data_IF_112261381233
#
_entry.id   IF_112261381233
#
_cell.length_a   1.000
_cell.length_b   1.000
_cell.length_c   1.000
_cell.angle_alpha   90.00
_cell.angle_beta   90.00
_cell.angle_gamma   90.00
#
_symmetry.space_group_name_H-M   'P 1'
#
loop_
_entity.id
_entity.type
_entity.pdbx_description
1 polymer ?
#
# COMPACT_ATOMS: atom_id res chain seq x y z
N UNK A 1 -12.96 -1.66 -9.65
CA UNK A 1 -11.70 -1.76 -8.63
C UNK A 1 -12.26 -3.20 -7.90
N UNK A 2 -11.44 -4.42 -7.75
CA UNK A 2 -11.80 -5.80 -7.22
C UNK A 2 -11.04 -5.81 -5.36
N UNK A 3 -12.08 -6.98 -4.67
CA UNK A 3 -11.62 -7.45 -3.35
C UNK A 3 -12.18 -8.79 -3.55
N UNK A 4 -10.40 -9.35 -2.94
CA UNK A 4 -10.23 -10.74 -2.88
C UNK A 4 -10.25 -11.29 -1.59
N UNK A 5 -11.06 -12.39 -1.21
CA UNK A 5 -10.91 -12.67 -0.01
C UNK A 5 -10.42 -13.92 0.11
N UNK A 6 -9.69 -14.00 1.44
CA UNK A 6 -9.31 -15.11 2.01
C UNK A 6 -9.17 -15.26 3.69
N UNK A 7 -9.26 -16.52 4.35
CA UNK A 7 -9.31 -16.74 5.42
C UNK A 7 -10.53 -16.45 5.60
N UNK A 8 -12.15 -16.70 5.19
CA UNK A 8 -13.26 -16.35 5.69
C UNK A 8 -14.11 -17.07 6.67
N UNK A 9 -13.02 -18.03 7.26
CA UNK A 9 -13.16 -19.08 8.59
C UNK A 9 -12.97 -18.26 9.27
N UNK A 10 -12.44 -16.97 9.31
CA UNK A 10 -11.63 -16.30 10.71
C UNK A 10 -12.63 -15.29 11.15
N UNK A 11 -13.01 -14.96 12.20
CA UNK A 11 -13.90 -13.41 12.76
C UNK A 11 -12.71 -12.46 12.46
N UNK A 12 -11.77 -12.41 13.35
CA UNK A 12 -11.30 -11.01 13.06
C UNK A 12 -10.54 -10.72 11.38
N UNK A 13 -10.96 -9.58 11.13
CA UNK A 13 -10.84 -9.03 9.45
C UNK A 13 -10.24 -7.73 9.38
N UNK A 14 -8.90 -7.95 7.86
CA UNK A 14 -8.31 -7.40 7.76
C UNK A 14 -8.56 -6.89 6.55
N UNK A 15 -8.40 -5.06 6.36
CA UNK A 15 -8.25 -4.86 5.02
C UNK A 15 -6.97 -4.67 4.61
N UNK A 16 -6.90 -5.58 3.25
CA UNK A 16 -4.85 -5.02 2.66
C UNK A 16 -5.18 -4.57 1.52
N UNK A 17 -4.66 -2.98 1.86
CA UNK A 17 -4.17 -2.20 0.57
C UNK A 17 -2.40 -2.51 0.18
N UNK A 18 -2.35 -2.79 -1.43
CA UNK A 18 -0.96 -3.44 -1.60
C UNK A 18 -0.57 -1.91 -2.25
N UNK A 19 0.61 -2.46 -2.33
CA UNK A 19 1.98 -0.91 -2.87
C UNK A 19 1.19 -0.76 -4.31
N UNK A 20 2.14 0.23 -4.92
CA UNK A 20 1.69 0.37 -6.60
C UNK A 20 2.66 -0.46 -6.84
N UNK A 21 1.95 -0.73 -8.27
CA UNK A 21 2.68 -1.59 -9.03
C UNK A 21 3.30 -3.05 -9.02
N UNK A 22 2.62 -3.24 -7.99
CA UNK A 22 2.83 -4.96 -7.85
C UNK A 22 1.50 -5.65 -8.08
N UNK A 23 1.42 -7.03 -8.61
CA UNK A 23 0.76 -8.04 -8.88
C UNK A 23 0.35 -8.49 -7.59
N UNK A 24 -0.68 -9.00 -7.47
CA UNK A 24 -1.23 -9.91 -6.63
C UNK A 24 -0.44 -11.20 -6.16
N UNK A 25 0.17 -11.94 -7.31
CA UNK A 25 0.79 -12.89 -6.85
C UNK A 25 1.99 -12.33 -5.94
N UNK A 26 2.58 -11.46 -5.94
CA UNK A 26 3.76 -10.53 -5.07
C UNK A 26 3.59 -10.66 -3.89
N UNK A 27 2.38 -11.15 -3.31
CA UNK A 27 1.79 -10.89 -2.06
C UNK A 27 1.32 -12.20 -1.20
N UNK A 28 1.56 -13.32 -2.22
CA UNK A 28 0.38 -14.56 -2.47
C UNK A 28 1.45 -15.10 -0.71
N UNK A 29 2.47 -15.08 -0.91
CA UNK A 29 3.29 -15.96 0.35
C UNK A 29 2.86 -14.99 1.94
N UNK A 30 2.47 -13.36 1.74
CA UNK A 30 2.13 -12.76 3.06
C UNK A 30 0.55 -13.12 3.50
N UNK A 31 -0.22 -12.68 1.84
CA UNK A 31 -1.61 -13.11 2.13
C UNK A 31 -1.69 -14.57 2.84
N UNK A 32 -0.65 -15.72 2.13
CA UNK A 32 -1.45 -17.07 2.42
C UNK A 32 -0.82 -17.48 4.56
N UNK A 33 0.13 -16.51 4.83
CA UNK A 33 0.65 -16.79 6.23
C UNK A 33 -0.55 -15.99 7.39
N UNK A 34 -1.19 -14.20 6.38
CA UNK A 34 -1.68 -13.97 7.41
C UNK A 34 -3.34 -14.37 7.24
N UNK A 35 -3.73 -15.10 6.25
CA UNK A 35 -4.70 -15.72 6.04
C UNK A 35 -5.35 -16.94 7.05
N UNK A 36 -4.48 -17.53 7.54
CA UNK A 36 -4.37 -18.41 8.75
C UNK A 36 -4.66 -17.96 10.07
N UNK A 37 -5.19 -16.46 9.85
CA UNK A 37 -5.40 -15.91 11.37
C UNK A 37 -6.60 -14.69 10.95
N UNK A 38 -6.87 -14.35 9.89
CA UNK A 38 -7.64 -12.98 9.11
C UNK A 38 -8.57 -13.51 8.59
N UNK A 39 -9.70 -13.27 8.52
CA UNK A 39 -10.53 -13.04 7.29
C UNK A 39 -9.81 -11.68 6.10
N UNK A 40 -9.55 -11.55 5.41
CA UNK A 40 -8.72 -10.44 4.40
C UNK A 40 -9.31 -10.07 3.54
N UNK A 41 -9.61 -8.81 3.57
CA UNK A 41 -10.10 -8.05 2.18
C UNK A 41 -8.67 -7.76 1.17
N UNK A 42 -7.93 -8.44 0.50
CA UNK A 42 -7.55 -7.55 -0.28
C UNK A 42 -7.86 -6.84 -1.40
N UNK A 43 -7.50 -5.68 -1.31
CA UNK A 43 -7.65 -4.84 -2.08
C UNK A 43 -6.76 -4.97 -3.74
N UNK A 44 -7.47 -4.86 -5.05
CA UNK A 44 -6.93 -4.97 -6.55
C UNK A 44 -7.30 -3.51 -7.08
N UNK A 45 -6.15 -2.75 -7.08
CA UNK A 45 -6.44 -1.65 -7.42
C UNK A 45 -6.78 -1.55 -9.30
N UNK A 46 -7.67 -0.60 -9.53
CA UNK A 46 -7.69 -0.59 -10.98
C UNK A 46 -6.81 -0.60 -12.06
N UNK A 47 -6.52 -1.24 -12.84
CA UNK A 47 -5.09 -0.86 -13.90
C UNK A 47 -3.73 -1.70 -13.28
N UNK A 48 -4.18 -2.46 -12.19
CA UNK A 48 -3.06 -3.35 -11.54
C UNK A 48 -3.02 -4.56 -12.13
N UNK A 49 -3.94 -5.05 -12.50
CA UNK A 49 -4.39 -6.29 -12.81
C UNK A 49 -4.74 -6.75 -14.77
N UNK A 50 -3.78 -7.30 -15.52
CA UNK A 50 -4.59 -7.32 -16.70
C UNK A 50 -5.37 -8.09 -16.92
N UNK A 51 -6.04 -9.12 -16.23
CA UNK A 51 -7.17 -9.58 -16.25
C UNK A 51 -8.29 -8.94 -15.84
N UNK A 52 -8.50 -7.68 -15.13
CA UNK A 52 -9.15 -6.79 -14.43
C UNK A 52 -9.23 -5.13 -15.38
N UNK A 53 -9.85 -5.22 -16.69
CA UNK A 53 -10.21 -3.99 -17.39
C UNK A 53 -10.46 -2.71 -16.92
N UNK A 54 -9.42 -1.49 -16.99
CA UNK A 54 -9.67 0.12 -16.06
C UNK A 54 -8.70 0.81 -16.05
N UNK A 55 -8.84 1.35 -15.48
CA UNK A 55 -7.46 2.43 -15.15
C UNK A 55 -7.83 2.76 -14.44
N UNK A 56 -6.84 2.84 -13.23
CA UNK A 56 -6.82 4.00 -12.10
C UNK A 56 -7.14 4.94 -11.90
N UNK A 57 -8.20 5.40 -11.02
CA UNK A 57 -8.23 6.93 -11.10
C UNK A 57 -7.77 7.53 -10.41
N UNK A 58 -7.99 7.47 -9.26
CA UNK A 58 -7.36 8.52 -7.77
C UNK A 58 -7.24 7.56 -6.61
N UNK A 59 -6.64 7.97 -5.50
CA UNK A 59 -6.72 7.53 -3.91
C UNK A 59 -8.70 7.43 -3.55
N UNK A 60 -8.88 8.76 -4.05
CA UNK A 60 -10.55 9.08 -3.61
C UNK A 60 -11.03 7.83 -4.08
N UNK A 61 -11.28 7.93 -5.21
CA UNK A 61 -12.06 6.39 -6.37
C UNK A 61 -12.56 5.53 -5.11
N UNK A 62 -10.69 4.99 -5.28
CA UNK A 62 -10.65 3.60 -4.78
C UNK A 62 -11.24 3.20 -3.44
N UNK A 63 -11.49 4.93 -2.32
CA UNK A 63 -11.66 4.33 -1.36
C UNK A 63 -12.97 4.67 -0.89
N UNK A 64 -13.74 5.45 -1.74
CA UNK A 64 -15.19 5.16 -1.93
C UNK A 64 -15.35 4.10 -2.72
N UNK A 65 -14.93 3.80 -3.59
CA UNK A 65 -15.43 2.36 -4.06
C UNK A 65 -15.02 0.93 -2.66
N UNK A 66 -14.44 0.70 -2.24
CA UNK A 66 -13.64 0.22 -1.20
C UNK A 66 -14.98 0.20 0.22
N UNK A 67 -15.16 1.45 0.60
CA UNK A 67 -16.48 1.80 1.52
C UNK A 67 -17.57 1.45 1.12
N UNK A 68 -17.62 1.89 -0.40
CA UNK A 68 -19.11 1.23 -0.90
C UNK A 68 -19.08 -0.82 -1.06
N UNK A 69 -18.20 -1.01 -0.98
CA UNK A 69 -18.16 -2.52 -0.92
C UNK A 69 -18.62 -3.13 0.49
N UNK A 70 -17.93 -2.43 1.40
CA UNK A 70 -17.63 -3.12 3.17
C UNK A 70 -19.27 -2.54 3.50
N UNK A 71 -19.69 -1.62 3.00
CA UNK A 71 -21.31 -0.64 3.51
C UNK A 71 -22.25 -1.88 2.89
N UNK A 72 -22.32 -2.70 1.23
CA UNK A 72 -22.95 -3.48 1.17
C UNK A 72 -23.20 -4.49 1.77
N UNK A 73 -22.02 -5.11 1.87
CA UNK A 73 -21.36 -6.50 2.68
C UNK A 73 -21.64 -6.13 3.87
N UNK A 74 -22.37 -5.34 4.36
CA UNK A 74 -22.60 -4.99 6.02
C UNK A 74 -21.73 -4.33 6.63
N UNK A 75 -20.79 -4.14 6.45
CA UNK A 75 -19.34 -4.16 7.02
C UNK A 75 -18.81 -3.15 7.62
N UNK A 76 -19.52 -2.77 8.60
CA UNK A 76 -19.08 -0.83 9.57
C UNK A 76 -17.81 -0.92 10.21
N UNK A 77 -17.38 -1.94 10.05
CA UNK A 77 -15.98 -2.19 11.49
C UNK A 77 -15.33 -2.95 10.84
N UNK A 78 -14.10 -2.93 11.28
CA UNK A 78 -12.35 -3.98 10.35
C UNK A 78 -11.98 -3.81 12.04
N UNK A 79 -11.34 -4.85 12.17
CA UNK A 79 -10.53 -5.56 12.84
C UNK A 79 -9.01 -4.95 12.84
N UNK A 80 -8.86 -4.87 12.06
CA UNK A 80 -7.47 -4.53 11.13
C UNK A 80 -7.22 -3.60 10.06
N UNK A 81 -6.19 -2.43 9.46
CA UNK A 81 -6.12 -2.71 8.10
C UNK A 81 -4.33 -2.11 8.19
N UNK A 82 -4.27 -2.40 7.02
CA UNK A 82 -2.96 -2.71 6.27
C UNK A 82 -2.95 -1.63 5.00
N UNK A 83 -1.68 -1.28 4.61
CA UNK A 83 -1.83 0.09 3.59
C UNK A 83 -0.07 -0.29 3.28
N UNK A 84 0.77 -0.20 1.90
CA UNK A 84 1.96 -0.02 1.91
C UNK A 84 1.77 1.23 0.66
N UNK A 85 2.67 2.17 0.83
CA UNK A 85 2.73 3.34 -0.53
C UNK A 85 1.46 3.76 -0.59
N UNK A 86 1.24 3.45 -1.95
CA UNK A 86 -0.20 3.78 -2.41
C UNK A 86 -1.36 3.60 -1.84
N UNK A 87 -1.43 2.05 -1.40
CA UNK A 87 -2.02 1.54 -0.60
C UNK A 87 -2.08 1.97 0.98
N UNK A 88 -0.71 2.67 0.91
CA UNK A 88 -1.03 3.40 2.63
C UNK A 88 -1.72 5.06 2.69
N UNK A 89 -1.42 5.51 1.02
CA UNK A 89 -2.15 7.03 0.90
C UNK A 89 -4.27 6.50 0.73
N UNK A 90 -4.74 5.07 0.33
CA UNK A 90 -5.46 5.05 0.11
C UNK A 90 -6.33 4.73 1.91
N UNK A 91 -5.11 4.21 2.63
CA UNK A 91 -5.77 3.75 3.98
C UNK A 91 -5.50 5.22 4.94
N UNK A 92 -4.51 5.76 4.55
CA UNK A 92 -4.57 7.47 5.44
C UNK A 92 -6.25 7.98 5.11
N UNK A 93 -6.55 7.79 3.92
CA UNK A 93 -7.95 8.78 3.79
C UNK A 93 -9.25 7.60 4.55
N UNK A 94 -9.04 6.81 3.76
CA UNK A 94 -10.07 5.88 4.40
C UNK A 94 -10.40 6.28 6.28
N UNK A 95 -8.89 6.42 6.73
CA UNK A 95 -9.01 6.32 8.29
C UNK A 95 -9.26 8.19 8.43
N UNK A 96 -9.33 8.82 7.74
CA UNK A 96 -9.54 9.79 7.50
C UNK A 96 -10.83 10.63 7.83
N UNK A 97 -11.56 9.92 7.09
CA UNK A 97 -12.81 9.76 6.39
C UNK A 97 -14.09 9.29 7.68
N UNK A 98 -13.52 8.61 8.19
CA UNK A 98 -14.04 7.74 9.35
C UNK A 98 -15.31 7.38 9.18
N UNK A 99 -15.39 6.78 7.81
CA UNK A 99 -17.19 6.23 7.36
C UNK A 99 -16.98 4.55 7.83
N UNK A 100 -16.11 4.03 8.15
CA UNK A 100 -15.63 2.56 8.21
C UNK A 100 -14.57 2.82 9.49
N UNK A 101 -15.21 1.67 10.30
CA UNK A 101 -14.69 1.99 11.64
C UNK A 101 -13.59 0.88 11.28
N UNK A 102 -12.24 1.43 11.81
CA UNK A 102 -11.12 0.46 12.05
C UNK A 102 -10.52 0.09 13.79
N UNK A 103 -10.07 -0.96 13.96
CA UNK A 103 -9.63 -1.13 15.23
C UNK A 103 -8.32 -0.83 15.17
N UNK A 104 -7.30 -1.04 14.39
CA UNK A 104 -5.93 -0.70 14.41
C UNK A 104 -5.70 -0.69 12.68
N UNK A 105 -4.60 0.46 12.89
CA UNK A 105 -3.84 -0.11 11.21
C UNK A 105 -2.65 0.42 11.06
N UNK A 106 -1.97 0.17 10.12
CA UNK A 106 -0.71 0.15 9.48
C UNK A 106 -0.46 0.69 8.67
N UNK A 107 0.28 1.60 8.57
CA UNK A 107 0.48 2.59 7.46
C UNK A 107 1.83 2.80 6.70
N UNK A 108 2.82 1.86 6.21
CA UNK A 108 3.71 1.67 5.57
C UNK A 108 4.19 2.15 4.54
N UNK A 109 4.99 2.95 4.71
CA UNK A 109 5.78 3.98 3.56
C UNK A 109 4.93 4.31 2.65
N UNK A 110 3.57 4.65 3.79
CA UNK A 110 2.54 5.65 2.92
C UNK A 110 2.59 6.90 2.44
N UNK A 111 2.22 7.07 1.01
CA UNK A 111 2.68 8.54 0.25
C UNK A 111 1.80 9.53 1.55
N UNK A 112 2.09 10.94 1.30
CA UNK A 112 0.91 11.60 1.41
C UNK A 112 1.25 13.01 0.96
N UNK A 113 -0.09 13.66 1.02
CA UNK A 113 -0.66 15.06 0.52
C UNK A 113 0.99 15.85 0.23
N UNK A 114 1.49 16.60 -0.99
CA UNK A 114 2.67 17.60 -1.10
C UNK A 114 1.73 18.82 -0.88
N UNK A 115 2.39 19.69 0.23
CA UNK A 115 1.96 21.06 -0.23
C UNK A 115 2.76 21.98 -1.00
N UNK A 116 2.99 21.85 -2.31
CA UNK A 116 3.79 22.32 -2.95
C UNK A 116 2.98 22.61 -4.51
N UNK A 117 3.80 23.98 -5.14
CA UNK A 117 2.77 24.62 -6.25
C UNK A 117 2.77 23.68 -7.24
N UNK A 118 1.41 23.77 -8.11
CA UNK A 118 1.47 23.64 -9.01
C UNK A 118 2.27 22.91 -10.30
N UNK A 119 3.37 23.54 -10.51
CA UNK A 119 4.40 23.61 -11.37
C UNK A 119 5.72 22.64 -10.89
N UNK A 120 5.24 22.87 -9.86
CA UNK A 120 6.67 21.88 -9.24
C UNK A 120 5.74 20.35 -8.86
N UNK A 121 4.37 20.29 -8.64
CA UNK A 121 4.24 19.25 -8.70
C UNK A 121 4.01 18.36 -10.19
N UNK A 122 3.72 19.18 -11.18
CA UNK A 122 3.80 18.64 -12.69
C UNK A 122 5.54 17.96 -13.18
N UNK A 123 6.52 18.97 -12.49
CA UNK A 123 7.78 18.46 -12.83
C UNK A 123 7.48 16.97 -11.92
N UNK A 124 7.49 16.81 -10.85
CA UNK A 124 7.87 15.54 -9.90
C UNK A 124 6.66 14.61 -11.07
N UNK A 125 5.82 14.64 -11.25
CA UNK A 125 5.30 14.10 -12.13
C UNK A 125 5.94 13.42 -13.09
N UNK A 126 5.94 14.73 -14.00
CA UNK A 126 6.63 13.51 -15.56
C UNK A 126 8.07 12.94 -15.28
N UNK A 127 8.79 13.80 -14.06
CA UNK A 127 10.11 12.31 -13.49
C UNK A 127 9.39 11.58 -12.91
N UNK A 128 8.93 11.01 -12.29
CA UNK A 128 7.98 9.66 -11.57
C UNK A 128 7.86 8.76 -13.28
N UNK A 129 6.90 9.69 -13.58
CA UNK A 129 6.15 8.85 -15.17
C UNK A 129 7.58 8.06 -16.07
N UNK A 130 8.48 8.96 -16.35
CA UNK A 130 9.33 8.71 -16.87
C UNK A 130 10.49 7.62 -15.87
N UNK A 131 10.99 8.08 -15.18
CA UNK A 131 11.50 6.99 -14.08
C UNK A 131 10.64 5.26 -14.09
N UNK A 132 9.41 5.29 -14.28
CA UNK A 132 8.49 4.45 -13.80
C UNK A 132 8.71 3.45 -15.48
N UNK A 133 8.50 4.27 -16.04
CA UNK A 133 8.99 3.57 -17.70
C UNK A 133 10.00 2.97 -18.26
N UNK A 134 11.25 3.73 -17.54
CA UNK A 134 12.49 3.50 -17.54
C UNK A 134 12.83 2.64 -17.05
N UNK A 135 12.38 1.90 -15.84
CA UNK A 135 12.38 0.77 -15.11
C UNK A 135 11.62 -0.43 -15.45
N UNK A 136 10.19 -0.10 -16.23
CA UNK A 136 9.24 -1.07 -16.54
C UNK A 136 9.98 -1.26 -18.46
N UNK A 137 10.82 -0.98 -18.60
CA UNK A 137 11.32 -1.37 -20.26
C UNK A 137 12.68 -1.57 -20.00
N UNK A 138 13.36 -1.70 -19.05
CA UNK A 138 14.83 -1.71 -19.08
C UNK A 138 14.93 -2.99 -17.96
N UNK A 139 15.67 -4.28 -18.06
CA UNK A 139 16.01 -5.22 -16.91
C UNK A 139 16.72 -4.47 -16.08
N UNK A 140 17.72 -4.23 -16.63
CA UNK A 140 18.82 -3.83 -15.26
C UNK A 140 18.44 -2.66 -14.75
N UNK A 141 17.44 -1.74 -15.21
CA UNK A 141 16.90 -0.84 -14.22
C UNK A 141 16.15 -1.38 -13.29
N UNK A 142 15.38 -2.06 -13.48
CA UNK A 142 14.50 -2.83 -12.64
C UNK A 142 15.57 -3.38 -11.96
N UNK A 143 16.32 -4.49 -11.98
CA UNK A 143 17.27 -5.00 -10.86
C UNK A 143 17.91 -4.10 -10.06
N UNK A 144 18.62 -2.93 -10.64
CA UNK A 144 19.35 -1.59 -9.72
C UNK A 144 18.15 -1.06 -9.00
N UNK A 145 16.89 -0.90 -9.30
CA UNK A 145 15.83 -0.39 -8.08
C UNK A 145 15.65 -1.07 -7.42
N UNK A 146 15.45 -2.51 -7.50
CA UNK A 146 14.79 -3.64 -6.89
C UNK A 146 16.35 -4.71 -6.95
N UNK A 147 16.91 -4.97 -6.20
CA UNK A 147 18.08 -5.65 -6.47
C UNK A 147 17.58 -7.12 -6.13
N UNK A 148 17.93 -8.31 -6.99
CA UNK A 148 17.16 -9.25 -6.84
C UNK A 148 17.62 -10.00 -5.40
N UNK A 149 18.62 -10.28 -5.03
CA UNK A 149 19.36 -10.49 -3.67
C UNK A 149 18.62 -9.91 -2.26
N UNK A 150 18.02 -8.98 -3.05
CA UNK A 150 17.22 -8.57 -1.33
C UNK A 150 15.46 -8.68 -2.07
N UNK A 151 15.23 -8.81 -3.10
CA UNK A 151 13.56 -8.43 -3.63
C UNK A 151 13.41 -9.63 -4.16
N UNK A 152 14.02 -10.76 -3.83
CA UNK A 152 13.00 -12.30 -4.23
C UNK A 152 13.14 -13.21 -2.77
N UNK A 153 11.77 -13.43 -2.87
CA UNK A 153 11.39 -13.77 -1.52
C UNK A 153 12.30 -15.37 -1.41
N UNK A 154 12.60 -15.92 0.24
CA UNK A 154 13.48 -17.08 -0.02
C UNK A 154 12.46 -18.59 -0.42
N UNK A 155 13.31 -19.24 -1.47
CA UNK A 155 12.93 -20.61 -2.07
C UNK A 155 11.95 -20.25 -3.63
N UNK A 156 12.51 -18.55 -3.72
CA UNK A 156 11.53 -18.30 -5.17
C UNK A 156 13.07 -18.22 -6.55
N UNK A 157 12.73 -18.38 -7.68
CA UNK A 157 13.38 -18.54 -9.02
C UNK A 157 13.66 -16.88 -9.34
N UNK A 158 15.03 -15.93 -8.93
CA UNK A 158 14.65 -14.81 -8.98
C UNK A 158 14.56 -14.38 -10.50
N UNK A 159 15.01 -15.41 -11.45
CA UNK A 159 15.16 -14.96 -12.69
C UNK A 159 13.64 -14.79 -13.28
N UNK A 160 12.69 -16.18 -12.79
CA UNK A 160 11.30 -16.40 -13.58
C UNK A 160 10.56 -15.28 -12.33
N UNK A 161 10.92 -14.81 -11.32
CA UNK A 161 10.02 -13.14 -11.02
C UNK A 161 10.02 -11.83 -11.41
N UNK A 162 11.67 -11.99 -11.74
CA UNK A 162 11.76 -10.69 -12.85
C UNK A 162 11.33 -10.88 -14.35
N UNK A 163 11.58 -12.04 -14.82
CA UNK A 163 11.17 -12.13 -15.89
C UNK A 163 9.26 -11.61 -15.83
N UNK A 164 8.49 -12.40 -15.09
CA UNK A 164 7.40 -11.97 -14.90
C UNK A 164 6.50 -10.53 -14.37
N UNK A 165 7.77 -9.97 -13.40
CA UNK A 165 7.77 -8.26 -13.52
C UNK A 165 7.74 -7.82 -14.54
N UNK A 166 8.96 -7.49 -15.11
CA UNK A 166 8.97 -7.30 -16.20
C UNK A 166 7.38 -7.15 -17.55
N UNK A 167 7.41 -7.99 -17.86
CA UNK A 167 5.93 -8.59 -18.23
C UNK A 167 4.62 -7.66 -17.70
N UNK A 168 4.46 -7.85 -16.52
CA UNK A 168 3.28 -6.99 -15.84
C UNK A 168 3.91 -5.55 -15.71
N UNK A 169 5.17 -5.11 -15.68
CA UNK A 169 5.23 -3.57 -15.74
C UNK A 169 4.53 -2.98 -17.19
N UNK A 170 5.12 -3.78 -18.48
CA UNK A 170 4.97 -3.08 -19.47
C UNK A 170 3.51 -3.19 -19.82
N UNK A 171 2.32 -4.02 -18.76
CA UNK A 171 1.12 -4.26 -19.02
C UNK A 171 0.44 -2.59 -18.49
N UNK A 172 1.20 -2.00 -17.71
CA UNK A 172 0.35 -0.53 -17.13
C UNK A 172 0.25 0.41 -18.34
N UNK A 173 -1.06 0.85 -18.70
CA UNK A 173 -1.72 2.26 -19.24
C UNK A 173 -0.53 3.36 -18.96
N UNK A 174 -0.98 4.33 -19.94
CA UNK A 174 -0.24 5.62 -20.05
C UNK A 174 -1.00 6.65 -18.80
N UNK A 175 -2.41 6.33 -18.89
CA UNK A 175 -2.79 6.93 -17.68
C UNK A 175 -3.01 6.88 -16.16
N UNK A 176 -3.23 4.91 -16.46
CA UNK A 176 -3.07 4.51 -14.76
C UNK A 176 -1.52 5.06 -14.06
N UNK A 177 -0.32 5.17 -15.12
CA UNK A 177 0.91 5.58 -14.36
C UNK A 177 0.85 6.74 -13.93
N UNK A 178 0.01 7.58 -14.72
CA UNK A 178 0.19 9.32 -14.41
C UNK A 178 -0.75 9.26 -13.54
N UNK A 179 -2.11 9.01 -13.21
CA UNK A 179 -3.05 8.83 -11.77
C UNK A 179 -2.43 8.25 -10.90
N UNK A 180 -1.91 7.46 -11.07
CA UNK A 180 -0.69 6.54 -9.96
C UNK A 180 -0.08 7.74 -8.79
N UNK A 181 0.79 8.45 -10.08
CA UNK A 181 1.31 9.35 -9.30
C UNK A 181 1.01 11.05 -9.41
N UNK A 182 0.23 11.50 -9.86
CA UNK A 182 -0.84 12.26 -9.10
C UNK A 182 -1.41 12.51 -8.12
N UNK A 183 -2.07 11.19 -8.53
CA UNK A 183 -2.86 10.87 -6.92
C UNK A 183 -2.15 10.74 -5.75
N UNK A 184 -1.21 9.23 -5.50
CA UNK A 184 -0.57 9.34 -4.34
C UNK A 184 0.17 10.44 -3.65
N UNK A 185 0.21 11.62 -4.22
CA UNK A 185 0.87 12.55 -3.89
C UNK A 185 -0.21 14.06 -3.90
N UNK A 186 -1.25 14.10 -3.90
CA UNK A 186 -2.21 15.01 -4.03
C UNK A 186 -3.35 14.62 -3.89
N UNK A 187 -3.72 13.70 -3.31
CA UNK A 187 -5.08 13.28 -2.91
C UNK A 187 -5.72 14.00 -1.98
N UNK A 188 -7.28 14.52 -1.73
CA UNK A 188 -7.46 14.86 -0.73
C UNK A 188 -7.89 14.61 0.66
N UNK A 189 -7.80 15.47 1.93
CA UNK A 189 -8.03 15.19 3.24
C UNK A 189 -9.06 15.88 3.99
N UNK A 190 -9.88 15.56 4.60
CA UNK A 190 -10.50 16.49 5.38
C UNK A 190 -9.28 17.07 6.22
N UNK A 191 -9.79 18.76 6.54
CA UNK A 191 -8.98 19.40 7.52
C UNK A 191 -8.60 18.88 8.83
N UNK A 192 -9.38 18.47 9.50
CA UNK A 192 -9.41 17.29 10.55
C UNK A 192 -9.89 15.91 10.30
N UNK A 193 -8.77 15.46 11.00
CA UNK A 193 -9.14 13.56 10.36
C UNK A 193 -10.63 13.31 11.44
N UNK A 194 -11.13 12.37 10.71
CA UNK A 194 -12.53 12.11 12.02
C UNK A 194 -11.96 11.34 12.95
N UNK A 195 -12.31 11.92 14.32
CA UNK A 195 -12.60 10.87 15.82
C UNK A 195 -12.43 9.91 15.70
N UNK A 196 -11.58 8.65 15.34
CA UNK A 196 -11.55 7.66 15.70
C UNK A 196 -10.49 7.03 16.37
N UNK A 197 -11.45 5.69 17.23
CA UNK A 197 -10.73 5.31 18.19
C UNK A 197 -9.24 4.30 17.88
N UNK A 198 -9.14 4.42 16.42
CA UNK A 198 -8.30 3.58 15.94
C UNK A 198 -6.87 3.70 16.07
N UNK A 199 -6.46 2.87 16.42
CA UNK A 199 -4.60 3.18 16.99
C UNK A 199 -3.87 2.90 15.59
N UNK A 200 -3.03 4.11 15.40
CA UNK A 200 -2.66 4.19 13.69
C UNK A 200 -0.76 3.82 13.77
N UNK A 201 0.17 3.15 13.23
CA UNK A 201 0.88 3.11 13.38
C UNK A 201 1.12 3.46 12.15
N UNK A 202 2.12 4.24 11.87
CA UNK A 202 3.30 4.51 10.65
C UNK A 202 4.56 3.64 10.63
N UNK A 203 4.74 2.90 9.29
CA UNK A 203 5.57 1.93 9.98
C UNK A 203 6.64 2.57 8.43
N UNK A 204 8.23 1.99 8.47
CA UNK A 204 8.89 2.97 7.32
C UNK A 204 10.13 1.77 7.76
N UNK A 205 10.92 1.04 5.84
CA UNK A 205 11.95 0.56 6.27
C UNK A 205 12.76 1.81 6.57
N UNK A 206 13.93 0.93 7.59
CA UNK A 206 15.01 2.02 7.44
C UNK A 206 15.78 2.76 6.64
N UNK A 207 15.90 2.02 5.83
CA UNK A 207 17.05 2.56 4.68
C UNK A 207 16.29 3.71 3.79
N UNK A 208 15.20 4.28 3.10
CA UNK A 208 13.77 4.58 2.77
C UNK A 208 13.89 6.31 4.11
N UNK A 209 14.90 6.15 5.35
CA UNK A 209 14.08 7.33 6.25
C UNK A 209 14.40 8.25 5.95
N UNK A 210 15.47 8.66 5.07
CA UNK A 210 15.61 10.23 4.61
C UNK A 210 14.68 10.76 3.67
N UNK A 211 13.94 9.57 2.47
CA UNK A 211 13.05 9.89 1.77
C UNK A 211 11.42 9.97 2.51
N UNK A 212 11.44 9.40 3.61
CA UNK A 212 9.95 9.75 4.58
C UNK A 212 9.78 10.62 5.72
N UNK A 213 10.78 11.92 5.48
CA UNK A 213 10.78 12.29 6.39
C UNK A 213 9.68 13.46 6.40
N UNK A 214 9.25 13.84 5.38
CA UNK A 214 8.50 14.58 5.26
C UNK A 214 6.93 14.05 4.89
N UNK A 215 7.03 12.70 5.07
CA UNK A 215 5.45 11.52 5.24
C UNK A 215 5.36 11.41 6.66
N UNK A 216 6.51 11.25 7.43
CA UNK A 216 6.14 11.16 8.97
C UNK A 216 5.91 12.57 9.45
N UNK A 217 6.31 13.49 8.82
CA UNK A 217 6.14 15.01 9.38
C UNK A 217 4.95 15.20 9.65
N UNK A 218 4.38 15.09 8.01
CA UNK A 218 2.87 14.99 7.84
C UNK A 218 1.96 14.51 8.77
N UNK A 219 2.55 12.55 8.73
CA UNK A 219 1.45 12.08 9.44
C UNK A 219 1.22 12.28 11.14
N UNK A 220 2.16 12.53 11.81
CA UNK A 220 2.22 12.98 12.95
C UNK A 220 1.70 14.45 13.21
N UNK A 221 1.85 15.38 11.95
CA UNK A 221 0.67 16.27 12.63
C UNK A 221 -0.59 16.07 12.53
N UNK A 222 -1.17 15.36 11.43
CA UNK A 222 -2.32 15.22 10.94
C UNK A 222 -3.45 13.77 11.58
N UNK A 223 -2.20 12.97 12.79
CA UNK A 223 -3.18 12.02 13.39
C UNK A 223 -2.25 11.96 14.82
N UNK A 224 -2.59 12.93 15.81
CA UNK A 224 -1.95 13.28 17.08
C UNK A 224 -1.69 12.33 17.93
N UNK A 225 -1.81 10.90 17.59
CA UNK A 225 -1.99 10.13 18.69
C UNK A 225 -1.21 8.97 17.39
N UNK A 226 -0.92 9.01 16.47
CA UNK A 226 0.34 8.22 15.82
C UNK A 226 1.34 8.02 16.10
N UNK A 227 1.79 6.12 16.24
CA UNK A 227 3.16 6.25 16.67
C UNK A 227 3.82 5.70 15.01
N UNK A 228 5.16 5.96 15.29
CA UNK A 228 6.08 5.75 14.56
C UNK A 228 6.98 4.88 14.64
N UNK A 229 7.00 3.71 13.55
CA UNK A 229 7.78 2.62 13.77
C UNK A 229 8.90 1.89 12.62
N UNK A 230 10.09 2.31 12.60
CA UNK A 230 11.20 1.78 11.52
C UNK A 230 11.73 0.69 11.49
N UNK A 231 11.47 -0.07 10.53
CA UNK A 231 11.93 -1.08 10.41
C UNK A 231 13.23 -1.55 10.05
N UNK A 232 14.21 -2.15 10.87
CA UNK A 232 16.08 -2.34 11.00
C UNK A 232 15.95 -2.92 9.17
N UNK A 233 16.77 -2.64 8.94
CA UNK A 233 17.44 -2.98 7.43
C UNK A 233 16.71 -3.06 6.43
N UNK A 234 15.66 -2.47 6.39
CA UNK A 234 14.38 -2.89 5.45
C UNK A 234 14.41 -1.97 4.62
N UNK A 235 14.06 -2.01 3.46
CA UNK A 235 14.01 -0.98 2.02
C UNK A 235 12.47 -1.17 2.52
N UNK A 236 11.53 0.04 1.07
CA UNK A 236 10.73 0.43 0.69
C UNK A 236 9.91 -0.97 0.66
N UNK A 237 8.47 -1.41 1.11
CA UNK A 237 7.88 -2.42 1.03
C UNK A 237 8.23 -3.62 1.19
N UNK A 238 10.33 -3.89 0.98
CA UNK A 238 10.18 -5.04 1.91
C UNK A 238 10.40 -6.24 2.40
N UNK A 239 10.06 -5.36 3.34
CA UNK A 239 9.26 -6.43 4.58
C UNK A 239 7.72 -6.76 4.21
N UNK A 240 7.20 -6.84 3.62
CA UNK A 240 5.81 -7.21 3.06
C UNK A 240 5.80 -7.88 2.14
N UNK A 241 6.57 -7.52 1.14
CA UNK A 241 6.77 -8.68 -0.26
C UNK A 241 7.98 -9.77 -0.15
N UNK A 242 8.97 -9.66 0.99
CA UNK A 242 10.12 -11.02 0.60
C UNK A 242 9.92 -11.83 2.03
N UNK A 243 9.19 -10.90 3.51
CA UNK A 243 9.62 -11.60 4.73
C UNK A 243 8.44 -12.10 5.40
N UNK A 244 7.24 -12.85 4.78
CA UNK A 244 6.20 -13.10 5.04
C UNK A 244 6.20 -13.42 6.56
N UNK A 245 6.94 -14.09 7.14
CA UNK A 245 6.86 -14.89 8.41
C UNK A 245 7.49 -13.61 9.12
N UNK A 246 8.16 -12.60 9.17
CA UNK A 246 8.53 -11.52 9.77
C UNK A 246 8.03 -10.30 9.65
N UNK A 247 6.69 -10.00 8.43
CA UNK A 247 5.89 -9.24 8.51
C UNK A 247 4.78 -9.50 9.71
N UNK A 248 4.36 -11.06 9.28
CA UNK A 248 3.36 -11.70 10.62
C UNK A 248 3.78 -11.06 11.67
N UNK A 249 4.82 -11.80 12.55
CA UNK A 249 5.31 -11.57 13.35
C UNK A 249 5.11 -10.00 13.96
N UNK A 250 5.44 -8.71 12.94
CA UNK A 250 5.62 -7.57 13.11
C UNK A 250 3.92 -7.40 13.17
N UNK A 251 3.32 -7.77 12.42
CA UNK A 251 1.85 -7.77 11.92
C UNK A 251 1.27 -7.88 13.43
N UNK A 252 1.23 -8.96 13.99
CA UNK A 252 0.38 -9.32 15.36
C UNK A 252 0.58 -8.68 16.20
N UNK A 253 2.12 -8.16 16.51
CA UNK A 253 2.49 -7.64 17.57
C UNK A 253 1.47 -6.12 17.31
N UNK A 254 1.52 -5.52 16.31
CA UNK A 254 0.90 -4.08 16.24
C UNK A 254 -0.79 -4.24 15.85
N UNK A 255 -1.09 -5.27 15.27
CA UNK A 255 -2.81 -4.92 14.69
C UNK A 255 -3.93 -5.96 15.90
N UNK A 256 -2.92 -6.95 16.66
CA UNK A 256 -3.49 -7.07 17.80
C UNK A 256 -4.17 -6.52 18.99
N UNK A 257 -5.41 -6.69 19.90
CA UNK A 257 -5.27 -6.10 20.97
C UNK A 257 -4.48 -6.60 21.85
N UNK A 258 -3.53 -5.50 22.75
CA UNK A 258 -2.81 -5.76 23.49
C UNK A 258 -3.94 -6.60 24.84
N UNK A 259 -3.29 -7.02 25.43
CA UNK A 259 -4.06 -8.39 26.45
C UNK A 259 -4.35 -7.32 27.68
#
# INVERSE_FOLDING_TARGET
MQILECGREHRETLLFFPCTAEPVWAFADTIAVLSQRWHIFQVVFDGHQPEYPGDFTSVEQTVDEVTQYLNVHGISHLDAAYGCSLGGACLTRLLALGEISVGRAIIDGGMTPYCLPFLVRKLLLARDVLSFRTVASNREMLEAAFPPERFTPPGHDSRKEYDAMERYLKTFSNRTIRNIFWSANNYALPKVPAECGTKITYWYGCDEKKDRRYNIRFMKHYFSQIRVHGIPKMAHAELVLVHPELFDHYAEKFLKPEE
#
